data_IF_536182440144
#
_entry.id   IF_536182440144
#
_cell.length_a   1.000
_cell.length_b   1.000
_cell.length_c   1.000
_cell.angle_alpha   90.00
_cell.angle_beta   90.00
_cell.angle_gamma   90.00
#
_symmetry.space_group_name_H-M   'P 1'
#
loop_
_entity.id
_entity.type
_entity.pdbx_description
1 polymer ?
#
# COMPACT_ATOMS: atom_id res chain seq x y z
N UNK A 1 -23.73 37.41 26.88
CA UNK A 1 -24.41 36.71 26.35
C UNK A 1 -25.20 36.13 25.30
N UNK A 2 -25.37 37.64 24.63
CA UNK A 2 -26.23 37.98 23.53
C UNK A 2 -24.67 38.27 22.87
N UNK A 3 -23.78 39.03 22.80
CA UNK A 3 -22.45 38.97 21.77
C UNK A 3 -21.41 37.57 22.36
N UNK A 4 -21.44 36.71 22.77
CA UNK A 4 -20.89 35.63 22.47
C UNK A 4 -21.42 34.97 21.78
N UNK A 5 -23.04 34.81 21.83
CA UNK A 5 -23.72 33.72 20.84
C UNK A 5 -23.47 34.51 19.00
N UNK A 6 -23.74 35.65 19.07
CA UNK A 6 -23.57 36.12 18.11
C UNK A 6 -22.24 35.74 17.27
N UNK A 7 -21.07 36.00 17.91
CA UNK A 7 -19.55 35.60 17.31
C UNK A 7 -19.35 34.00 17.26
N UNK A 8 -20.46 32.98 18.35
CA UNK A 8 -20.25 31.70 18.05
C UNK A 8 -20.67 31.67 16.43
N UNK A 9 -21.68 32.23 16.53
CA UNK A 9 -23.17 31.94 14.81
C UNK A 9 -22.25 32.79 13.87
N UNK A 10 -21.33 33.58 13.99
CA UNK A 10 -20.03 33.69 12.46
C UNK A 10 -19.21 33.05 12.45
N UNK A 11 -18.72 32.44 13.66
CA UNK A 11 -17.27 31.73 13.62
C UNK A 11 -18.06 29.99 13.36
N UNK A 12 -18.96 29.62 13.09
CA UNK A 12 -19.89 28.75 12.71
C UNK A 12 -20.12 28.40 10.91
N UNK A 13 -20.32 30.13 10.79
CA UNK A 13 -20.63 30.36 9.36
C UNK A 13 -19.42 30.16 8.74
N UNK A 14 -18.11 30.86 9.06
CA UNK A 14 -16.79 30.60 8.87
C UNK A 14 -16.21 29.35 8.53
N UNK A 15 -16.63 28.20 9.46
CA UNK A 15 -16.08 27.25 9.56
C UNK A 15 -16.86 26.24 8.41
N UNK A 16 -17.93 26.78 8.20
CA UNK A 16 -18.99 25.86 7.02
C UNK A 16 -18.48 26.86 5.56
N UNK A 17 -18.15 27.65 5.01
CA UNK A 17 -17.41 28.18 4.21
C UNK A 17 -15.69 28.18 3.76
N UNK A 18 -14.99 27.18 4.99
CA UNK A 18 -13.74 26.87 4.76
C UNK A 18 -14.06 25.50 4.26
N UNK A 19 -15.09 24.55 5.13
CA UNK A 19 -15.37 23.30 4.77
C UNK A 19 -15.55 22.67 3.00
N UNK A 20 -16.27 24.29 2.79
CA UNK A 20 -16.94 24.28 1.23
C UNK A 20 -15.79 24.31 0.66
N UNK A 21 -15.17 25.46 1.00
CA UNK A 21 -13.80 26.02 0.19
C UNK A 21 -12.45 24.36 -0.17
N UNK A 22 -12.41 24.32 0.99
CA UNK A 22 -11.86 22.54 0.89
C UNK A 22 -12.25 21.48 0.35
N UNK A 23 -13.59 21.13 0.39
CA UNK A 23 -14.39 20.11 -1.29
C UNK A 23 -14.02 20.94 -2.05
N UNK A 24 -14.17 22.41 -2.93
CA UNK A 24 -14.35 23.08 -3.88
C UNK A 24 -12.53 21.96 -4.38
N UNK A 25 -11.84 22.80 -3.79
CA UNK A 25 -10.11 22.59 -3.62
C UNK A 25 -10.30 20.78 -4.14
N UNK A 26 -10.19 20.40 -3.22
CA UNK A 26 -10.35 18.63 -3.20
C UNK A 26 -10.83 17.90 -4.77
N UNK A 27 -12.44 18.47 -4.53
CA UNK A 27 -13.08 18.20 -6.27
C UNK A 27 -11.65 18.74 -7.77
N UNK A 28 -11.54 19.54 -7.43
CA UNK A 28 -10.60 20.09 -8.55
C UNK A 28 -9.04 19.49 -8.64
N UNK A 29 -8.52 19.31 -7.36
CA UNK A 29 -7.40 18.44 -7.58
C UNK A 29 -7.45 16.88 -7.92
N UNK A 30 -8.42 16.14 -7.76
CA UNK A 30 -9.16 15.24 -8.25
C UNK A 30 -9.33 14.84 -9.59
N UNK A 31 -9.89 16.13 -9.93
CA UNK A 31 -10.14 15.74 -11.84
C UNK A 31 -8.91 16.56 -12.71
N UNK A 32 -7.70 17.31 -11.96
CA UNK A 32 -6.39 17.24 -12.50
C UNK A 32 -5.87 16.05 -12.55
N UNK A 33 -5.67 15.37 -11.26
CA UNK A 33 -4.80 14.37 -11.46
C UNK A 33 -5.68 12.83 -11.62
N UNK A 34 -6.60 12.86 -12.34
CA UNK A 34 -7.41 11.19 -12.41
C UNK A 34 -6.61 10.95 -13.51
N UNK A 35 -6.69 11.65 -14.88
CA UNK A 35 -6.16 11.67 -16.04
C UNK A 35 -4.48 11.55 -16.27
N UNK A 36 -3.40 12.06 -14.96
CA UNK A 36 -2.44 12.38 -15.07
C UNK A 36 -2.20 10.82 -13.90
N UNK A 37 -3.05 9.81 -13.33
CA UNK A 37 -2.72 9.06 -12.64
C UNK A 37 -3.04 7.79 -14.06
N UNK A 38 -3.80 7.83 -14.84
CA UNK A 38 -4.31 6.79 -15.98
C UNK A 38 -3.01 7.20 -16.50
N UNK A 39 -2.31 8.27 -17.47
CA UNK A 39 -1.07 8.16 -17.91
C UNK A 39 -0.27 7.49 -17.44
N UNK A 40 0.26 7.67 -16.13
CA UNK A 40 0.99 7.33 -14.90
C UNK A 40 1.32 5.07 -15.19
N UNK A 41 -0.04 4.75 -14.61
CA UNK A 41 -0.55 3.49 -15.14
C UNK A 41 0.20 2.64 -16.08
N UNK A 42 -0.68 3.62 -17.32
CA UNK A 42 0.13 3.32 -18.29
C UNK A 42 1.69 2.73 -18.90
N UNK A 43 2.20 3.85 -18.33
CA UNK A 43 3.73 3.65 -18.06
C UNK A 43 3.80 2.52 -17.50
N UNK A 44 3.47 2.35 -15.85
CA UNK A 44 4.12 1.56 -14.72
C UNK A 44 3.31 0.14 -15.50
N UNK A 45 2.65 0.12 -16.42
CA UNK A 45 2.02 -1.90 -16.37
C UNK A 45 3.14 -2.20 -17.14
N UNK A 46 4.04 -1.26 -17.63
CA UNK A 46 5.18 -1.97 -18.54
C UNK A 46 6.43 -2.34 -18.01
N UNK A 47 6.67 -1.95 -17.12
CA UNK A 47 7.65 -2.01 -15.75
C UNK A 47 7.41 -3.49 -15.01
N UNK A 48 8.11 -4.43 -15.62
CA UNK A 48 8.50 -5.69 -14.48
C UNK A 48 8.36 -5.48 -13.69
N UNK A 49 7.49 -6.13 -11.74
CA UNK A 49 7.32 -6.14 -10.80
C UNK A 49 7.23 -5.00 -9.90
N UNK A 50 6.77 -4.02 -10.78
CA UNK A 50 7.17 -2.79 -10.42
C UNK A 50 5.87 -2.38 -9.03
N UNK A 51 5.00 -3.14 -9.13
CA UNK A 51 3.92 -2.71 -7.51
C UNK A 51 5.06 -3.49 -6.83
N UNK A 52 5.14 -5.00 -6.89
CA UNK A 52 6.16 -5.62 -6.14
C UNK A 52 7.06 -5.02 -5.03
N UNK A 53 7.64 -4.01 -6.18
CA UNK A 53 8.86 -3.64 -5.11
C UNK A 53 8.39 -2.34 -4.35
N UNK A 54 7.24 -1.50 -5.19
CA UNK A 54 6.70 -0.47 -4.31
C UNK A 54 6.44 -0.39 -2.86
N UNK A 55 5.49 -2.20 -3.07
CA UNK A 55 5.01 -2.49 -1.80
C UNK A 55 6.27 -3.39 -0.91
N UNK A 56 7.31 -3.58 -1.11
CA UNK A 56 8.38 -4.10 -0.32
C UNK A 56 9.25 -2.99 0.30
N UNK A 57 8.92 -2.32 -0.54
CA UNK A 57 9.56 -0.88 -0.16
C UNK A 57 8.58 0.40 1.22
N UNK A 58 7.64 0.63 0.93
CA UNK A 58 6.63 0.09 1.46
C UNK A 58 6.93 -0.05 3.20
N UNK A 59 7.67 0.55 4.18
CA UNK A 59 8.16 -0.14 5.67
C UNK A 59 6.67 -0.66 5.80
N UNK A 60 5.71 -0.12 6.19
CA UNK A 60 3.95 0.13 6.60
C UNK A 60 3.11 -1.23 6.47
N UNK A 61 3.17 -1.34 4.43
CA UNK A 61 2.64 -2.25 4.19
C UNK A 61 2.54 -3.67 4.97
N UNK A 62 3.78 -3.84 5.02
CA UNK A 62 3.86 -5.45 5.60
C UNK A 62 3.54 -5.60 6.77
N UNK A 63 2.67 -4.80 7.53
CA UNK A 63 2.34 -4.63 9.10
C UNK A 63 1.28 -4.84 8.82
N UNK A 64 0.30 -5.24 7.71
CA UNK A 64 -1.23 -5.28 7.46
C UNK A 64 -1.66 -7.06 7.14
N UNK A 65 -0.52 -7.60 6.52
CA UNK A 65 -0.64 -8.63 5.77
C UNK A 65 0.41 -9.93 6.32
N UNK A 66 -0.03 -10.75 6.16
CA UNK A 66 0.83 -11.80 6.73
C UNK A 66 2.11 -12.44 5.63
N UNK A 67 3.41 -12.37 6.54
CA UNK A 67 4.10 -12.70 5.67
C UNK A 67 4.38 -13.79 4.29
N UNK A 68 3.34 -14.67 4.83
CA UNK A 68 3.75 -15.85 3.83
C UNK A 68 2.94 -15.32 2.69
N UNK A 69 2.07 -13.86 2.68
CA UNK A 69 1.56 -13.69 1.64
C UNK A 69 2.06 -12.75 0.76
N UNK A 70 3.30 -12.37 1.36
CA UNK A 70 4.58 -11.50 0.61
C UNK A 70 4.66 -12.13 -1.10
N UNK A 71 4.77 -13.56 -0.84
CA UNK A 71 4.93 -14.08 -2.34
C UNK A 71 4.13 -14.27 -3.32
N UNK A 72 2.64 -13.54 -3.07
CA UNK A 72 1.43 -13.27 -3.65
C UNK A 72 1.65 -12.06 -4.62
N UNK A 73 2.31 -11.18 -4.10
CA UNK A 73 2.14 -9.74 -4.47
C UNK A 73 3.33 -9.71 -6.28
N UNK A 74 3.99 -10.72 -6.17
CA UNK A 74 4.46 -11.08 -7.12
C UNK A 74 3.41 -11.28 -8.47
N UNK A 75 2.51 -11.63 -8.17
CA UNK A 75 1.21 -11.76 -9.01
C UNK A 75 0.56 -10.25 -9.52
N UNK A 76 0.95 -9.23 -8.72
CA UNK A 76 0.34 -7.90 -8.46
C UNK A 76 0.77 -6.65 -9.88
N UNK A 77 0.20 -7.00 -11.11
CA UNK A 77 0.68 -6.29 -12.29
C UNK A 77 -0.22 -4.51 -11.99
N UNK A 78 -1.14 -4.24 -11.23
CA UNK A 78 -1.32 -3.18 -11.59
C UNK A 78 -2.30 -2.71 -10.16
N UNK A 79 -2.09 -1.94 -9.68
CA UNK A 79 -3.10 -1.33 -8.30
C UNK A 79 -3.20 -0.17 -8.97
N UNK A 80 -4.75 0.27 -8.81
CA UNK A 80 -4.64 1.71 -9.42
C UNK A 80 -6.13 2.42 -8.62
N UNK A 81 -6.10 3.63 -8.28
CA UNK A 81 -7.30 4.19 -7.38
C UNK A 81 -7.85 5.23 -8.76
N UNK A 82 -9.48 5.16 -8.63
CA UNK A 82 -10.56 5.86 -9.05
C UNK A 82 -11.21 6.82 -8.18
N UNK A 83 -11.18 7.82 -8.34
CA UNK A 83 -12.43 8.90 -7.92
C UNK A 83 -13.47 9.12 -8.86
N UNK A 84 -14.75 8.29 -8.25
CA UNK A 84 -16.03 8.88 -9.46
C UNK A 84 -16.37 10.23 -9.24
N UNK A 85 -16.13 10.84 -9.82
CA UNK A 85 -16.37 12.73 -9.26
C UNK A 85 -17.71 12.75 -10.19
N UNK A 86 -17.94 11.79 -10.86
CA UNK A 86 -19.63 12.10 -11.32
C UNK A 86 -20.55 12.52 -11.20
N UNK A 87 -19.96 12.53 -8.99
CA UNK A 87 -20.60 12.94 -7.70
C UNK A 87 -20.52 13.61 -7.12
N UNK A 88 -20.23 15.31 -7.25
CA UNK A 88 -19.75 15.84 -6.45
C UNK A 88 -19.82 16.06 -4.67
N UNK A 89 -21.25 15.45 -4.29
CA UNK A 89 -21.43 15.01 -2.96
C UNK A 89 -20.22 13.96 -2.32
N UNK A 90 -20.68 12.70 -2.78
CA UNK A 90 -19.27 11.75 -3.15
C UNK A 90 -18.03 12.00 -3.61
N UNK A 91 -17.27 13.08 -3.53
CA UNK A 91 -16.34 13.36 -3.55
C UNK A 91 -14.50 12.40 -3.08
N UNK A 92 -14.70 12.17 -1.41
CA UNK A 92 -14.39 11.25 -1.19
C UNK A 92 -14.67 9.78 -1.35
N UNK A 93 -15.47 9.22 -2.13
CA UNK A 93 -15.63 8.17 -2.41
C UNK A 93 -14.55 7.70 -3.45
N UNK A 94 -13.70 6.39 -3.54
CA UNK A 94 -13.18 6.03 -4.44
C UNK A 94 -12.61 4.84 -4.98
N UNK A 95 -12.94 3.81 -5.74
CA UNK A 95 -12.57 2.53 -5.79
C UNK A 95 -10.88 2.26 -6.00
N UNK A 96 -10.59 1.00 -5.40
CA UNK A 96 -9.33 0.56 -5.78
C UNK A 96 -9.51 -0.49 -6.70
N UNK A 97 -8.84 -1.06 -7.39
CA UNK A 97 -8.37 -1.81 -8.93
C UNK A 97 -6.77 -2.59 -7.92
N UNK A 98 -6.87 -3.74 -7.74
CA UNK A 98 -5.81 -4.82 -8.12
C UNK A 98 -6.13 -5.90 -9.31
N UNK A 99 -5.16 -5.42 -9.66
CA UNK A 99 -4.60 -6.24 -11.39
C UNK A 99 -4.06 -7.12 -10.91
N UNK A 100 -4.21 -8.68 -11.07
CA UNK A 100 -3.43 -9.91 -11.07
C UNK A 100 -3.44 -10.54 -12.52
N UNK A 101 -2.12 -10.90 -12.57
CA UNK A 101 -1.17 -11.10 -14.12
C UNK A 101 -1.43 -12.84 -14.10
N UNK A 102 -1.21 -13.52 -15.74
CA UNK A 102 -1.57 -14.84 -15.37
C UNK A 102 -0.14 -15.45 -14.51
N UNK A 103 1.02 -14.34 -14.63
CA UNK A 103 2.24 -15.24 -14.29
C UNK A 103 1.71 -15.23 -12.34
N UNK A 104 2.64 -16.43 -11.59
CA UNK A 104 2.66 -16.45 -10.39
C UNK A 104 1.23 -17.27 -10.12
N UNK A 105 1.72 -17.16 -8.72
CA UNK A 105 0.43 -18.20 -7.30
C UNK A 105 -1.12 -17.75 -7.26
N UNK A 106 -1.66 -16.74 -7.76
CA UNK A 106 -3.05 -15.72 -8.19
C UNK A 106 -3.55 -16.35 -8.92
N UNK A 107 -4.79 -16.55 -9.20
CA UNK A 107 -5.73 -16.52 -10.56
C UNK A 107 -5.66 -15.30 -11.08
N UNK A 108 -5.34 -15.32 -12.40
CA UNK A 108 -5.22 -14.39 -13.24
C UNK A 108 -6.98 -13.58 -12.86
N UNK A 109 -7.35 -12.32 -12.41
CA UNK A 109 -8.39 -11.58 -12.03
C UNK A 109 -7.93 -10.02 -11.74
N UNK A 110 -9.07 -8.90 -12.35
CA UNK A 110 -9.14 -8.03 -11.64
C UNK A 110 -10.39 -7.66 -10.56
N UNK A 111 -10.01 -6.86 -9.65
CA UNK A 111 -10.87 -6.63 -8.25
C UNK A 111 -10.77 -5.53 -7.86
N UNK A 112 -12.22 -5.01 -8.04
CA UNK A 112 -12.58 -3.47 -8.03
C UNK A 112 -13.26 -3.42 -6.33
N UNK A 113 -12.45 -2.54 -5.71
CA UNK A 113 -13.40 -2.57 -4.15
C UNK A 113 -13.77 -1.11 -4.05
N UNK A 114 -14.90 -0.80 -4.04
CA UNK A 114 -15.57 0.60 -3.84
C UNK A 114 -15.32 0.68 -2.29
N UNK A 115 -15.16 2.08 -2.13
CA UNK A 115 -15.18 2.43 -0.49
C UNK A 115 -15.88 4.20 -0.75
N UNK A 116 -16.61 3.89 0.32
CA UNK A 116 -17.26 5.56 0.54
C UNK A 116 -17.07 5.93 2.12
N UNK A 117 -16.91 7.02 1.86
CA UNK A 117 -16.44 7.59 3.12
C UNK A 117 -17.53 8.67 3.79
N UNK A 118 -18.26 8.38 4.99
CA UNK A 118 -19.10 8.91 5.92
C UNK A 118 -18.34 9.79 7.14
N UNK A 119 -19.09 10.84 7.21
CA UNK A 119 -18.75 11.78 8.45
C UNK A 119 -19.47 11.15 9.85
N UNK A 120 -18.84 10.03 10.96
CA UNK A 120 -19.07 9.53 11.91
C UNK A 120 -18.35 10.41 13.06
N UNK A 121 -19.53 11.19 14.06
CA UNK A 121 -18.64 11.48 15.28
C UNK A 121 -17.32 12.57 14.86
N UNK A 122 -17.52 13.49 14.10
CA UNK A 122 -16.38 14.16 13.79
C UNK A 122 -15.01 13.96 12.96
N UNK A 123 -15.61 12.54 12.65
CA UNK A 123 -14.56 11.56 12.28
C UNK A 123 -14.84 10.91 10.79
N UNK A 124 -13.62 11.36 9.90
CA UNK A 124 -14.14 10.52 8.52
C UNK A 124 -13.64 9.36 8.40
N UNK A 125 -14.64 7.89 8.35
CA UNK A 125 -14.85 6.81 8.14
C UNK A 125 -14.87 6.36 6.99
N UNK A 126 -14.38 5.11 6.78
CA UNK A 126 -14.40 4.40 5.30
C UNK A 126 -15.60 3.08 5.54
N UNK A 127 -16.14 3.16 4.89
CA UNK A 127 -17.20 1.53 4.68
C UNK A 127 -16.93 1.23 2.97
N UNK A 128 -16.93 -0.02 3.06
CA UNK A 128 -17.04 -0.90 1.66
C UNK A 128 -18.03 -2.02 1.42
N UNK A 129 -18.18 -2.56 0.13
CA UNK A 129 -18.95 -3.58 0.21
C UNK A 129 -18.03 -4.89 0.23
N UNK A 130 -18.73 -5.96 0.34
CA UNK A 130 -17.63 -7.68 -0.26
C UNK A 130 -17.15 -7.59 -1.26
N UNK A 131 -16.44 -8.17 -1.61
CA UNK A 131 -15.75 -8.14 -2.84
C UNK A 131 -15.61 -9.66 -3.19
N UNK A 132 -16.42 -10.47 -3.93
CA UNK A 132 -15.86 -11.91 -4.36
C UNK A 132 -14.08 -11.81 -4.94
N UNK A 133 -13.54 -12.85 -4.49
CA UNK A 133 -11.73 -13.06 -4.96
C UNK A 133 -11.68 -14.22 -5.04
N UNK A 134 -11.47 -14.65 -5.97
CA UNK A 134 -10.23 -15.72 -6.90
C UNK A 134 -8.92 -15.92 -5.28
N UNK A 135 -9.46 -16.67 -4.33
CA UNK A 135 -7.91 -17.01 -3.10
C UNK A 135 -6.98 -17.61 -4.26
N UNK A 136 -5.70 -17.50 -4.09
CA UNK A 136 -4.51 -18.72 -4.33
C UNK A 136 -5.02 -20.22 -3.87
N UNK A 137 -4.33 -21.13 -4.92
CA UNK A 137 -4.87 -22.54 -4.08
C UNK A 137 -4.24 -22.75 -3.01
N UNK A 138 -2.83 -22.81 -2.47
CA UNK A 138 -2.48 -22.61 -1.34
C UNK A 138 -3.24 -21.93 0.01
N UNK A 139 -4.11 -20.81 -0.29
CA UNK A 139 -4.72 -20.70 0.53
C UNK A 139 -6.05 -20.50 0.82
N UNK A 140 -6.26 -21.66 -0.04
CA UNK A 140 -8.03 -22.54 -0.01
C UNK A 140 -8.56 -22.83 1.46
N UNK A 141 -7.70 -23.60 1.89
CA UNK A 141 -7.90 -24.28 2.77
C UNK A 141 -8.47 -22.83 4.45
N UNK A 142 -7.57 -21.88 4.11
CA UNK A 142 -7.64 -20.66 5.50
C UNK A 142 -8.88 -19.51 4.60
N UNK A 143 -9.53 -19.96 3.60
CA UNK A 143 -10.30 -19.00 3.21
C UNK A 143 -11.70 -18.88 4.02
N UNK A 144 -11.83 -17.74 4.64
CA UNK A 144 -13.35 -17.47 5.78
C UNK A 144 -14.59 -17.82 4.98
N UNK A 145 -14.78 -17.34 3.65
CA UNK A 145 -15.58 -17.73 2.71
C UNK A 145 -16.21 -19.15 2.37
N UNK A 146 -15.08 -20.51 2.10
CA UNK A 146 -14.71 -21.92 2.12
C UNK A 146 -14.92 -22.47 3.37
N UNK A 147 -14.63 -21.65 4.59
CA UNK A 147 -15.16 -22.47 5.98
C UNK A 147 -16.33 -22.02 6.15
N UNK A 148 -16.69 -20.99 6.21
CA UNK A 148 -18.29 -20.67 6.23
C UNK A 148 -19.22 -21.87 5.49
N UNK A 149 -18.80 -22.05 4.04
CA UNK A 149 -19.69 -22.72 3.16
C UNK A 149 -19.74 -24.03 3.75
N UNK A 150 -18.18 -24.88 4.12
CA UNK A 150 -18.04 -26.07 3.97
C UNK A 150 -18.15 -26.90 5.59
N UNK A 151 -18.76 -25.70 6.48
CA UNK A 151 -18.87 -25.89 8.07
C UNK A 151 -20.17 -26.95 8.41
N UNK A 152 -19.41 -28.22 8.46
CA UNK A 152 -20.50 -29.24 8.98
C UNK A 152 -21.11 -29.70 10.04
N UNK A 153 -21.60 -28.33 11.12
CA UNK A 153 -22.00 -28.23 11.95
C UNK A 153 -22.81 -26.70 12.56
N UNK A 154 -23.75 -26.80 13.77
CA UNK A 154 -24.30 -25.43 14.21
C UNK A 154 -22.76 -24.37 14.65
N UNK A 155 -21.51 -24.59 15.11
CA UNK A 155 -20.64 -23.74 15.35
C UNK A 155 -18.90 -24.39 14.69
N UNK A 156 -18.10 -23.78 14.79
CA UNK A 156 -17.24 -23.52 14.09
C UNK A 156 -16.57 -24.92 15.48
N UNK A 157 -15.77 -26.02 14.72
CA UNK A 157 -14.54 -26.19 15.25
C UNK A 157 -13.06 -25.59 15.37
N UNK A 158 -12.24 -26.37 17.11
CA UNK A 158 -11.38 -25.63 17.00
C UNK A 158 -10.15 -25.25 15.90
N UNK A 159 -10.41 -26.45 14.80
CA UNK A 159 -9.63 -26.15 13.76
C UNK A 159 -10.30 -25.10 12.80
N UNK A 160 -11.41 -25.28 12.29
CA UNK A 160 -11.76 -24.43 11.39
C UNK A 160 -11.94 -22.84 12.21
N UNK A 161 -12.15 -22.78 13.66
CA UNK A 161 -11.72 -21.14 14.24
C UNK A 161 -10.52 -21.00 13.87
N UNK A 162 -9.55 -21.68 13.86
CA UNK A 162 -7.81 -21.36 13.61
C UNK A 162 -7.39 -20.77 12.34
N UNK A 163 -8.11 -21.81 11.43
CA UNK A 163 -7.84 -21.70 9.97
C UNK A 163 -8.58 -20.10 9.49
N UNK A 164 -9.90 -19.84 9.93
CA UNK A 164 -10.68 -18.99 10.00
C UNK A 164 -10.00 -17.59 9.97
N UNK A 165 -9.44 -17.78 11.05
CA UNK A 165 -9.00 -16.73 12.26
C UNK A 165 -7.12 -16.11 11.18
N UNK A 166 -6.43 -17.73 10.66
CA UNK A 166 -5.78 -17.44 9.95
C UNK A 166 -5.68 -16.81 8.33
N UNK A 167 -6.82 -16.89 7.63
CA UNK A 167 -7.44 -16.68 6.48
C UNK A 167 -7.94 -14.91 6.99
N UNK A 168 -8.61 -14.64 8.07
CA UNK A 168 -8.84 -13.00 7.99
C UNK A 168 -7.51 -12.53 8.24
N UNK A 169 -6.32 -12.69 8.47
CA UNK A 169 -5.44 -11.66 8.37
C UNK A 169 -4.51 -11.61 6.95
N UNK A 170 -5.10 -12.69 5.99
CA UNK A 170 -4.58 -12.67 4.66
C UNK A 170 -4.98 -11.35 4.03
N UNK A 171 -4.53 -11.02 3.15
CA UNK A 171 -4.75 -9.71 1.98
C UNK A 171 -5.75 -10.04 1.64
N UNK A 172 -6.57 -11.01 0.96
CA UNK A 172 -7.30 -11.68 0.76
C UNK A 172 -8.51 -11.67 1.15
N UNK A 173 -8.57 -11.71 2.27
CA UNK A 173 -9.86 -11.26 3.24
C UNK A 173 -9.94 -9.70 3.28
N UNK A 174 -9.12 -8.98 2.76
CA UNK A 174 -9.43 -7.80 3.09
C UNK A 174 -10.41 -7.05 2.14
N UNK A 175 -10.29 -7.74 0.78
CA UNK A 175 -11.60 -7.71 0.26
C UNK A 175 -12.75 -7.83 0.46
N UNK A 176 -13.62 -8.67 1.35
CA UNK A 176 -14.49 -9.02 2.40
C UNK A 176 -14.58 -7.88 3.24
N UNK A 177 -13.31 -7.22 3.94
CA UNK A 177 -13.91 -6.08 5.15
C UNK A 177 -14.87 -5.19 4.52
N UNK A 178 -16.05 -4.99 5.34
CA UNK A 178 -16.92 -3.89 5.43
C UNK A 178 -16.67 -2.65 6.04
N UNK A 179 -15.96 -2.31 7.09
CA UNK A 179 -16.20 -1.51 8.23
C UNK A 179 -17.34 -1.60 9.03
N UNK A 180 -18.06 -2.63 8.78
CA UNK A 180 -19.48 -2.35 9.39
C UNK A 180 -19.27 -3.77 10.66
N UNK A 181 -18.16 -4.43 10.77
CA UNK A 181 -18.31 -5.49 11.70
C UNK A 181 -16.98 -5.33 12.38
N UNK A 182 -17.03 -4.60 13.35
CA UNK A 182 -15.36 -4.24 14.47
C UNK A 182 -15.09 -6.01 15.00
N UNK A 183 -14.42 -6.23 15.00
CA UNK A 183 -13.20 -7.45 15.53
C UNK A 183 -13.53 -9.10 14.95
N UNK A 184 -14.61 -8.92 13.44
CA UNK A 184 -14.79 -9.97 13.03
C UNK A 184 -14.57 -9.70 11.21
N UNK A 185 -13.65 -8.86 10.97
CA UNK A 185 -13.52 -8.65 9.52
C UNK A 185 -12.06 -8.57 9.83
N UNK A 186 -11.45 -8.16 8.58
CA UNK A 186 -9.98 -8.08 8.51
C UNK A 186 -9.56 -6.87 9.47
N UNK A 187 -8.44 -6.92 10.04
CA UNK A 187 -7.87 -6.34 11.19
C UNK A 187 -7.39 -4.94 10.19
N UNK A 188 -7.76 -3.40 11.17
CA UNK A 188 -7.21 -2.40 10.44
C UNK A 188 -7.67 -1.92 8.42
N UNK A 189 -8.35 -2.95 7.83
CA UNK A 189 -9.35 -2.58 6.79
C UNK A 189 -8.87 -1.53 5.85
N UNK A 190 -9.55 -0.54 7.02
CA UNK A 190 -9.65 1.45 6.70
C UNK A 190 -8.39 1.78 6.69
N UNK A 191 -7.22 1.38 7.24
CA UNK A 191 -5.91 1.74 7.69
C UNK A 191 -5.21 1.98 6.41
N UNK A 192 -5.28 -0.06 5.86
CA UNK A 192 -5.37 -0.21 5.20
C UNK A 192 -5.45 0.14 3.48
N UNK A 193 -6.53 0.87 3.82
CA UNK A 193 -7.11 1.34 1.99
C UNK A 193 -6.82 2.47 2.56
N UNK A 194 -6.67 3.45 3.39
CA UNK A 194 -5.92 4.89 3.71
C UNK A 194 -4.49 4.91 3.09
N UNK A 195 -3.28 3.77 3.62
CA UNK A 195 -2.21 3.54 3.36
C UNK A 195 -2.33 3.70 1.92
N UNK A 196 -3.26 2.87 0.96
CA UNK A 196 -3.15 2.46 -0.35
C UNK A 196 -3.36 3.93 -1.47
N UNK A 197 -4.40 4.42 -0.44
CA UNK A 197 -4.89 5.80 -1.83
C UNK A 197 -4.03 6.89 -1.33
N UNK A 198 -3.58 7.36 0.35
CA UNK A 198 -3.26 8.52 0.40
C UNK A 198 -1.61 8.08 0.48
N UNK A 199 -1.26 7.15 0.11
CA UNK A 199 0.66 7.41 0.79
C UNK A 199 0.89 6.16 -1.10
N UNK A 200 0.88 4.73 -1.02
CA UNK A 200 1.33 3.95 -1.63
C UNK A 200 1.07 3.96 -2.97
N UNK A 201 -0.12 4.53 -3.48
CA UNK A 201 -0.23 5.15 -5.09
C UNK A 201 0.14 6.87 -5.22
N UNK A 202 0.07 7.38 -4.14
CA UNK A 202 0.67 8.66 -4.70
C UNK A 202 2.11 8.87 -4.60
N UNK A 203 2.88 7.84 -3.94
CA UNK A 203 4.32 7.68 -3.57
C UNK A 203 4.89 6.64 -4.18
N UNK A 204 4.29 5.91 -5.45
CA UNK A 204 4.61 4.54 -5.77
C UNK A 204 6.29 4.99 -6.88
N UNK A 205 6.02 5.80 -7.93
CA UNK A 205 7.31 5.64 -8.50
C UNK A 205 9.11 6.41 -7.40
N UNK A 206 8.28 6.90 -6.26
CA UNK A 206 9.47 7.42 -4.94
C UNK A 206 9.83 6.00 -4.47
N UNK A 207 9.01 5.37 -4.23
CA UNK A 207 9.46 3.96 -3.58
C UNK A 207 9.75 3.43 -4.66
N UNK A 208 9.63 3.05 -6.09
CA UNK A 208 10.28 2.26 -7.19
C UNK A 208 11.75 2.88 -6.80
N UNK A 209 11.75 4.30 -7.18
CA UNK A 209 13.37 4.65 -7.11
C UNK A 209 13.46 4.54 -6.00
N UNK A 210 13.58 4.62 -5.38
CA UNK A 210 14.65 4.76 -3.95
C UNK A 210 15.04 3.15 -3.47
N UNK A 211 14.04 1.89 -3.58
CA UNK A 211 14.07 0.71 -4.01
C UNK A 211 15.48 0.28 -4.91
N UNK A 212 15.24 1.04 -6.53
CA UNK A 212 16.57 0.50 -7.21
C UNK A 212 17.91 1.41 -6.57
N UNK A 213 17.77 2.67 -6.38
CA UNK A 213 19.16 3.19 -5.48
C UNK A 213 19.80 2.62 -4.23
N UNK A 214 18.94 2.12 -3.96
CA UNK A 214 19.18 1.00 -2.27
C UNK A 214 19.65 0.01 -2.74
N UNK A 215 19.82 -0.66 -3.74
CA UNK A 215 19.89 -1.67 -4.66
C UNK A 215 21.31 -1.25 -5.10
N UNK A 216 21.42 -0.72 -6.27
CA UNK A 216 22.85 0.16 -6.71
C UNK A 216 24.03 0.35 -5.83
N UNK A 217 23.55 1.13 -4.54
CA UNK A 217 24.22 1.51 -3.85
C UNK A 217 25.17 0.35 -3.13
N UNK A 218 24.12 -0.72 -2.82
CA UNK A 218 24.68 -1.86 -2.14
C UNK A 218 25.95 -2.55 -2.83
N UNK A 219 25.73 -2.86 -4.24
CA UNK A 219 26.71 -3.43 -5.42
C UNK A 219 28.02 -2.42 -5.20
N UNK A 220 28.07 -0.99 -5.39
CA UNK A 220 29.17 -0.29 -5.28
C UNK A 220 30.01 -0.82 -4.19
N UNK A 221 29.35 -1.00 -2.83
CA UNK A 221 30.19 -1.14 -1.49
C UNK A 221 31.06 -2.44 -1.74
N UNK A 222 30.11 -3.30 -2.21
CA UNK A 222 30.82 -5.38 -1.86
C UNK A 222 31.89 -5.34 -3.51
N UNK A 223 32.15 -3.76 -3.99
CA UNK A 223 33.48 -3.43 -4.95
C UNK A 223 34.81 -3.14 -4.53
N UNK A 224 34.68 -2.91 -3.38
CA UNK A 224 35.70 -2.00 -2.98
C UNK A 224 36.56 -2.72 -1.92
N UNK A 225 36.46 -4.03 -1.54
CA UNK A 225 37.30 -4.61 -0.17
C UNK A 225 37.95 -5.46 -1.47
N UNK A 226 39.38 -5.24 -1.93
CA UNK A 226 40.01 -6.06 -2.55
C UNK A 226 41.33 -5.29 -3.11
N UNK A 227 42.27 -4.47 -2.56
CA UNK A 227 43.09 -4.09 -2.55
C UNK A 227 44.27 -4.46 -1.19
N UNK A 228 44.79 -5.38 -0.73
CA UNK A 228 45.99 -5.37 -0.12
C UNK A 228 47.24 -4.98 -0.83
N UNK A 229 47.41 -4.02 -0.23
CA UNK A 229 48.83 -3.37 -0.58
C UNK A 229 49.84 -4.08 -0.43
N UNK A 230 50.81 -5.21 -1.45
CA UNK A 230 51.90 -6.10 -1.42
C UNK A 230 52.69 -4.88 -1.12
N UNK A 231 52.96 -5.31 0.94
CA UNK A 231 54.00 -4.59 1.35
C UNK A 231 55.72 -5.56 1.12
N UNK A 232 55.99 -5.35 -0.35
CA UNK A 232 57.57 -5.32 -0.69
C UNK A 232 58.33 -4.69 -0.30
N UNK A 233 59.44 -4.64 0.46
CA UNK A 233 60.32 -3.97 0.78
C UNK A 233 61.25 -4.37 -0.21
N UNK A 234 61.99 -3.26 -0.53
CA UNK A 234 63.34 -3.67 -1.60
C UNK A 234 64.23 -2.48 -1.11
N UNK A 235 64.81 -3.01 -0.02
CA UNK A 235 66.19 -1.87 -0.04
C UNK A 235 67.37 -1.57 -1.27
N UNK A 236 67.70 -0.93 -1.76
CA UNK A 236 68.86 -0.39 -2.45
C UNK A 236 69.79 -0.29 -1.73
N UNK A 237 71.02 -0.86 -1.47
CA UNK A 237 72.21 -0.77 -0.75
C UNK A 237 73.22 0.15 -1.42
N UNK A 238 73.70 1.36 0.31
CA UNK A 238 75.05 2.19 0.32
C UNK A 238 75.69 2.00 -1.52
N UNK A 239 75.74 3.65 -1.59
CA UNK A 239 77.18 3.67 -2.08
C UNK A 239 77.72 5.15 -1.34
N UNK A 240 79.02 5.13 -1.07
CA UNK A 240 79.77 6.38 -0.75
C UNK A 240 79.83 7.37 -2.06
N UNK A 241 80.30 8.68 -1.48
CA UNK A 241 81.57 9.33 -1.92
C UNK A 241 81.49 10.73 -1.49
N UNK A 242 82.73 10.64 -0.85
CA UNK A 242 83.89 11.63 0.06
C UNK A 242 84.29 13.06 -1.16
N UNK A 243 83.64 14.14 -0.32
CA UNK A 243 84.99 15.16 -0.36
C UNK A 243 84.53 16.45 0.58
N UNK A 244 85.11 16.66 1.80
CA UNK A 244 86.62 17.67 2.05
C UNK A 244 86.21 19.19 1.67
N UNK A 245 85.80 19.79 2.33
CA UNK A 245 86.93 21.00 2.67
C UNK A 245 86.52 21.38 4.21
#
# INVERSE_FOLDING_TARGET
MAELADALAKLAENEQAMGDAEKDVEVFRIKRMQSIYESRAAITKTIPQFWYIVLAQNDDFGEYIRPEDLKYLESITDIYVDHPIADTEHHRDFTITFSFGPDGNVPQQDIVKKFTTVDEDGEAKLYSESVEVQWPEELKDISPALIRKNKQGKNYSSDEKKKYRQGMKSLFAWFEWTGKKPSKEFRSGEDLARLIVDDLVPNAVHYYSEAINNDAESEVEDSSEGEELDLSEDEPEKKKQKTEE
#
